data_IF_263479090026
#
_entry.id   IF_263479090026
#
_cell.length_a   1.000
_cell.length_b   1.000
_cell.length_c   1.000
_cell.angle_alpha   90.00
_cell.angle_beta   90.00
_cell.angle_gamma   90.00
#
_symmetry.space_group_name_H-M   'P 1'
#
loop_
_entity.id
_entity.type
_entity.pdbx_description
1 polymer ?
#
# COMPACT_ATOMS: atom_id res chain seq x y z
N UNK A 1 3.55 -1.93 -3.31
CA UNK A 1 3.42 -0.48 -2.40
C UNK A 1 4.31 0.26 -3.30
N UNK A 2 4.42 1.77 -2.62
CA UNK A 2 5.48 2.72 -3.20
C UNK A 2 6.62 3.45 -1.92
N UNK A 3 8.01 3.81 -2.92
CA UNK A 3 8.48 4.73 -1.90
C UNK A 3 8.37 5.92 -2.18
N UNK A 4 8.04 6.60 -0.97
CA UNK A 4 7.54 7.97 -1.26
C UNK A 4 8.70 9.25 -1.27
N UNK A 5 8.94 10.71 -1.61
CA UNK A 5 9.50 11.08 -0.94
C UNK A 5 10.36 11.42 0.03
N UNK A 6 9.60 10.91 1.39
CA UNK A 6 10.08 10.94 2.49
C UNK A 6 10.67 9.99 3.12
N UNK A 7 11.08 9.22 2.26
CA UNK A 7 11.78 8.18 2.22
C UNK A 7 10.84 6.69 2.78
N UNK A 8 10.11 6.77 2.95
CA UNK A 8 9.06 5.75 4.10
C UNK A 8 8.34 4.96 2.95
N UNK A 9 7.96 3.82 3.19
CA UNK A 9 7.05 3.14 2.10
C UNK A 9 5.35 3.02 2.70
N UNK A 10 4.67 3.30 1.45
CA UNK A 10 3.18 3.59 1.56
C UNK A 10 2.53 2.65 0.38
N UNK A 11 1.11 2.94 0.65
CA UNK A 11 0.21 2.74 -0.51
C UNK A 11 -0.04 3.89 -1.49
N UNK A 12 -0.07 3.23 -2.69
CA UNK A 12 -0.57 4.35 -3.42
C UNK A 12 -2.04 5.50 -3.17
N UNK A 13 -2.23 6.32 -3.47
CA UNK A 13 -3.11 7.17 -2.87
C UNK A 13 -2.82 8.74 -2.12
N UNK A 14 -3.64 9.15 -1.52
CA UNK A 14 -3.50 10.39 -1.31
C UNK A 14 -4.57 11.26 -0.19
N UNK A 15 -4.64 12.65 0.08
CA UNK A 15 -5.87 13.19 0.83
C UNK A 15 -6.88 13.41 -0.45
N UNK A 16 -8.26 13.01 0.13
CA UNK A 16 -9.14 13.57 -0.90
C UNK A 16 -9.92 14.95 -0.19
N UNK A 17 -9.77 15.73 -1.67
CA UNK A 17 -10.33 17.46 -1.15
C UNK A 17 -11.50 17.16 -1.02
N UNK A 18 -12.02 18.21 -0.48
CA UNK A 18 -13.57 18.38 0.23
C UNK A 18 -14.67 18.60 -1.41
N UNK A 19 -14.33 19.05 -2.05
CA UNK A 19 -15.08 19.06 -3.51
C UNK A 19 -14.56 17.40 -4.13
N UNK A 20 -14.42 16.94 -3.78
CA UNK A 20 -14.59 15.49 -4.31
C UNK A 20 -15.89 14.72 -3.76
N UNK A 21 -16.53 14.46 -4.91
CA UNK A 21 -18.26 14.18 -4.89
C UNK A 21 -17.92 12.72 -3.65
N UNK A 22 -17.13 11.78 -3.36
CA UNK A 22 -17.04 10.99 -2.43
C UNK A 22 -15.24 10.42 -2.37
N UNK A 23 -15.40 9.29 -1.77
CA UNK A 23 -13.81 9.12 -0.76
C UNK A 23 -13.19 8.57 -2.03
N UNK A 24 -13.75 7.78 -3.03
CA UNK A 24 -13.45 6.69 -4.30
C UNK A 24 -13.42 7.31 -5.13
N UNK A 25 -14.18 8.54 -5.23
CA UNK A 25 -13.95 9.26 -6.67
C UNK A 25 -12.15 10.42 -6.22
N UNK A 26 -11.53 10.97 -5.46
CA UNK A 26 -10.99 11.65 -4.83
C UNK A 26 -9.87 10.50 -4.63
N UNK A 27 -10.23 9.32 -4.08
CA UNK A 27 -8.92 8.26 -4.75
C UNK A 27 -8.61 7.62 -5.96
N UNK A 28 -9.60 7.16 -6.66
CA UNK A 28 -9.35 6.86 -8.14
C UNK A 28 -8.55 8.20 -8.78
N UNK A 29 -9.22 9.62 -8.43
CA UNK A 29 -8.01 10.59 -9.36
C UNK A 29 -6.67 10.58 -8.30
N UNK A 30 -6.32 10.63 -7.27
CA UNK A 30 -5.15 10.15 -6.71
C UNK A 30 -4.05 9.22 -7.38
N UNK A 31 -5.17 7.91 -7.75
CA UNK A 31 -4.50 6.78 -7.96
C UNK A 31 -4.24 7.13 -9.58
N UNK A 32 -4.61 7.42 -10.36
CA UNK A 32 -4.66 8.15 -11.75
C UNK A 32 -3.25 9.05 -11.76
N UNK A 33 -2.88 10.12 -11.11
CA UNK A 33 -1.98 10.79 -10.65
C UNK A 33 -0.49 10.13 -10.31
N UNK A 34 -0.49 9.24 -9.25
CA UNK A 34 0.49 8.77 -8.89
C UNK A 34 0.79 7.47 -10.09
N UNK A 35 0.09 6.27 -10.49
CA UNK A 35 0.13 5.43 -10.88
C UNK A 35 0.27 5.46 -12.54
N UNK A 36 -0.18 6.48 -13.25
CA UNK A 36 0.04 6.81 -14.20
C UNK A 36 -1.09 6.31 -15.07
N UNK A 37 -0.64 6.42 -16.64
CA UNK A 37 -1.32 6.01 -17.81
C UNK A 37 -1.59 3.90 -17.68
N UNK A 38 -0.89 3.47 -16.78
CA UNK A 38 -1.09 2.23 -16.47
C UNK A 38 -2.37 1.75 -15.36
N UNK A 39 -3.24 3.00 -14.85
CA UNK A 39 -4.05 2.82 -14.03
C UNK A 39 -5.24 3.45 -14.71
N UNK A 40 -5.46 3.77 -16.02
CA UNK A 40 -6.63 3.71 -16.49
C UNK A 40 -7.96 3.10 -16.26
N UNK A 41 -7.47 1.71 -16.80
CA UNK A 41 -8.56 0.71 -16.22
C UNK A 41 -8.81 0.49 -14.65
N UNK A 42 -8.05 0.86 -13.50
CA UNK A 42 -8.10 0.82 -12.30
C UNK A 42 -9.12 1.51 -12.11
N UNK A 43 -10.21 1.04 -11.48
CA UNK A 43 -11.19 1.92 -10.42
C UNK A 43 -11.23 0.91 -9.13
N UNK A 44 -11.41 1.72 -8.47
CA UNK A 44 -11.99 1.25 -6.52
C UNK A 44 -13.06 1.76 -6.72
N UNK A 45 -14.29 0.96 -6.05
CA UNK A 45 -15.01 0.99 -5.96
C UNK A 45 -15.31 1.05 -3.86
N UNK A 46 -16.43 1.02 -3.75
CA UNK A 46 -16.87 0.82 -2.18
C UNK A 46 -16.86 -0.16 -2.08
N UNK A 47 -17.28 -1.81 -2.78
CA UNK A 47 -16.78 -3.08 -2.49
C UNK A 47 -15.39 -3.08 -1.89
N UNK A 48 -14.80 -2.34 -2.37
CA UNK A 48 -13.28 -2.69 -2.40
C UNK A 48 -12.61 -2.16 -0.77
N UNK A 49 -14.03 -1.33 -0.01
CA UNK A 49 -13.17 -0.77 1.08
C UNK A 49 -12.98 -1.98 2.30
N UNK A 50 -12.28 -1.51 2.77
CA UNK A 50 -11.11 -2.89 3.85
C UNK A 50 -11.66 -1.77 5.10
N UNK A 51 -10.83 -0.76 5.62
CA UNK A 51 -11.02 -0.23 7.03
C UNK A 51 -11.03 1.64 7.24
N UNK A 52 -10.71 1.95 8.36
CA UNK A 52 -11.05 2.92 8.41
C UNK A 52 -9.96 3.37 9.94
N UNK A 53 -9.04 4.16 9.68
CA UNK A 53 -8.45 4.38 10.99
C UNK A 53 -8.46 5.76 11.73
N UNK A 54 -8.26 6.30 12.61
CA UNK A 54 -8.23 7.21 13.35
C UNK A 54 -6.51 7.25 13.83
N UNK A 55 -5.76 7.68 13.47
CA UNK A 55 -4.37 7.68 14.11
C UNK A 55 -4.22 8.73 15.65
N UNK A 56 -3.77 8.02 16.33
CA UNK A 56 -3.10 8.42 17.58
C UNK A 56 -2.62 9.94 17.91
N UNK A 57 -2.88 11.17 18.01
CA UNK A 57 -1.86 12.28 18.21
C UNK A 57 -3.11 13.53 17.59
N UNK A 58 -2.55 14.53 17.30
CA UNK A 58 -2.76 16.30 17.46
C UNK A 58 -3.11 16.29 16.14
N UNK A 59 -3.12 15.36 15.15
CA UNK A 59 -3.99 15.19 13.74
C UNK A 59 -4.87 14.69 13.38
N UNK A 60 -6.05 15.83 13.26
CA UNK A 60 -7.18 15.18 12.18
C UNK A 60 -7.42 15.26 11.27
N UNK A 61 -6.87 13.39 11.12
CA UNK A 61 -6.76 12.82 10.33
C UNK A 61 -7.72 11.62 10.01
N UNK A 62 -8.11 10.49 8.87
CA UNK A 62 -8.78 9.33 8.85
C UNK A 62 -8.13 8.97 7.68
N UNK A 63 -7.50 7.96 7.84
CA UNK A 63 -7.08 6.82 6.59
C UNK A 63 -8.11 6.08 6.59
N UNK A 64 -8.57 5.91 5.29
CA UNK A 64 -9.43 5.20 4.69
C UNK A 64 -8.65 4.29 3.98
N UNK A 65 -8.85 2.85 3.86
CA UNK A 65 -7.88 1.71 3.03
C UNK A 65 -8.67 0.74 2.81
N UNK A 66 -8.57 0.99 0.90
CA UNK A 66 -9.20 -0.13 0.08
C UNK A 66 -7.93 -0.68 -0.50
N UNK A 67 -8.65 -2.23 -0.89
CA UNK A 67 -7.75 -3.51 -1.58
C UNK A 67 -8.49 -3.90 -2.78
N UNK A 68 -8.04 -3.55 -4.02
CA UNK A 68 -8.66 -4.47 -5.48
C UNK A 68 -7.76 -5.46 -5.79
N UNK A 69 -8.25 -6.38 -5.69
CA UNK A 69 -7.95 -7.81 -6.44
C UNK A 69 -7.47 -7.38 -7.94
N UNK A 70 -6.26 -7.89 -8.86
CA UNK A 70 -6.38 -7.68 -10.20
C UNK A 70 -5.47 -9.00 -10.86
N UNK A 71 -5.93 -9.04 -12.11
CA UNK A 71 -4.95 -10.16 -12.67
C UNK A 71 -3.30 -9.80 -12.68
N UNK A 72 -2.38 -10.43 -12.61
CA UNK A 72 -1.23 -10.16 -12.69
C UNK A 72 -0.62 -9.49 -14.14
N UNK A 73 -1.07 -9.82 -14.99
CA UNK A 73 -1.21 -8.57 -16.57
C UNK A 73 -1.29 -7.16 -16.57
N UNK A 74 -2.57 -6.77 -15.47
CA UNK A 74 -3.02 -5.83 -14.90
C UNK A 74 -2.08 -5.16 -14.41
N UNK A 75 -1.39 -5.95 -13.47
CA UNK A 75 -0.64 -5.23 -12.32
C UNK A 75 0.97 -5.19 -12.70
N UNK A 76 0.93 -6.11 -14.01
CA UNK A 76 2.00 -5.66 -14.58
C UNK A 76 2.53 -4.23 -15.71
N UNK A 77 1.16 -4.18 -15.98
CA UNK A 77 0.69 -3.09 -16.75
C UNK A 77 1.01 -2.01 -15.66
N UNK A 78 0.42 -1.60 -14.64
CA UNK A 78 0.28 -0.69 -13.96
C UNK A 78 1.93 -0.37 -13.57
N UNK A 79 2.65 -1.19 -13.03
CA UNK A 79 4.21 -1.04 -12.96
C UNK A 79 4.86 -0.63 -14.35
N UNK A 80 4.75 -1.06 -15.23
CA UNK A 80 5.17 -0.82 -16.62
C UNK A 80 5.62 0.82 -16.82
N UNK A 81 4.15 1.49 -16.76
CA UNK A 81 3.89 2.58 -16.70
C UNK A 81 3.73 3.42 -15.90
N UNK A 82 3.93 2.86 -14.43
CA UNK A 82 4.20 3.98 -13.06
C UNK A 82 5.62 4.71 -13.54
N UNK A 83 6.34 4.70 -13.96
CA UNK A 83 7.40 5.88 -13.99
C UNK A 83 7.10 6.66 -14.93
N UNK A 84 5.83 6.85 -15.65
CA UNK A 84 5.00 7.71 -16.51
C UNK A 84 4.22 8.78 -16.17
N UNK A 85 3.87 8.05 -14.62
CA UNK A 85 2.85 9.05 -13.83
C UNK A 85 3.90 10.56 -13.74
N UNK A 86 2.80 11.80 -13.68
CA UNK A 86 2.63 12.76 -13.39
C UNK A 86 3.71 13.02 -11.91
N UNK A 87 3.54 12.13 -10.75
CA UNK A 87 3.66 12.25 -9.77
C UNK A 87 5.21 11.24 -9.10
N UNK A 88 5.66 10.82 -10.70
CA UNK A 88 7.24 9.97 -10.30
C UNK A 88 8.32 10.92 -10.75
N UNK A 89 9.13 10.45 -9.44
CA UNK A 89 10.12 11.07 -9.52
C UNK A 89 10.03 12.90 -8.29
N UNK A 90 8.55 12.70 -8.12
CA UNK A 90 8.12 14.15 -7.60
C UNK A 90 7.97 13.14 -5.50
N UNK A 91 6.30 12.74 -5.85
CA UNK A 91 6.09 12.00 -4.71
C UNK A 91 6.24 10.81 -4.56
N UNK A 92 6.40 10.07 -5.61
CA UNK A 92 6.31 8.50 -5.92
C UNK A 92 8.45 8.33 -6.41
N UNK A 93 8.71 7.86 -5.47
CA UNK A 93 9.95 7.26 -5.68
C UNK A 93 10.12 5.90 -7.18
N UNK A 94 9.01 4.99 -7.13
CA UNK A 94 9.22 4.09 -7.35
C UNK A 94 8.36 2.97 -6.75
N UNK A 95 7.49 1.92 -7.38
CA UNK A 95 6.72 1.09 -7.03
C UNK A 95 7.59 -0.32 -6.23
N UNK A 96 7.20 -0.87 -5.13
CA UNK A 96 7.57 -2.04 -4.82
C UNK A 96 6.72 -3.02 -4.55
N UNK A 97 6.95 -4.66 -4.86
CA UNK A 97 6.23 -5.76 -4.65
C UNK A 97 6.69 -6.05 -3.09
N UNK A 98 6.00 -5.93 -2.75
CA UNK A 98 5.76 -7.05 -1.16
C UNK A 98 6.05 -8.14 -0.98
N UNK A 99 7.45 -8.93 -1.33
CA UNK A 99 7.73 -10.32 -1.31
C UNK A 99 6.75 -10.91 0.26
N UNK A 100 5.68 -11.86 -0.16
CA UNK A 100 4.89 -12.62 0.42
C UNK A 100 5.75 -13.52 1.20
N UNK A 101 6.72 -14.11 0.65
CA UNK A 101 7.39 -15.22 0.64
C UNK A 101 8.50 -15.13 2.03
N UNK A 102 9.12 -16.66 3.05
CA UNK A 102 10.18 -16.35 3.93
C UNK A 102 11.30 -16.88 3.47
N UNK A 103 12.50 -16.50 3.70
CA UNK A 103 13.61 -17.39 3.50
C UNK A 103 13.53 -18.57 3.80
N UNK A 104 15.02 -18.96 3.80
CA UNK A 104 15.25 -20.24 5.14
C UNK A 104 16.01 -19.63 5.90
N UNK A 105 16.58 -18.93 5.79
CA UNK A 105 17.39 -17.97 7.18
C UNK A 105 15.91 -17.77 7.75
N UNK A 106 14.78 -17.64 7.53
CA UNK A 106 13.60 -17.14 9.05
C UNK A 106 13.51 -15.53 8.67
N UNK A 107 14.29 -14.44 7.94
CA UNK A 107 14.81 -13.48 7.90
C UNK A 107 14.17 -12.90 6.53
N UNK A 108 14.97 -13.38 5.36
CA UNK A 108 14.62 -12.83 4.25
C UNK A 108 13.18 -12.88 3.73
N UNK A 109 12.61 -11.75 2.89
CA UNK A 109 11.59 -11.72 2.08
C UNK A 109 10.48 -10.91 3.34
N UNK A 110 9.33 -11.54 3.50
CA UNK A 110 8.12 -10.90 4.28
C UNK A 110 9.05 -9.77 5.36
N UNK A 111 9.41 -10.90 6.31
CA UNK A 111 10.15 -10.18 7.66
C UNK A 111 11.12 -9.11 7.70
N UNK A 112 12.24 -9.24 6.36
CA UNK A 112 12.71 -8.01 5.95
C UNK A 112 12.12 -7.03 5.38
N UNK A 113 11.16 -7.03 4.75
CA UNK A 113 10.50 -6.20 4.40
C UNK A 113 9.57 -5.15 5.22
N UNK A 114 9.11 -6.42 6.45
CA UNK A 114 8.36 -5.27 7.40
C UNK A 114 9.09 -4.56 8.36
N UNK A 115 10.45 -5.01 8.15
CA UNK A 115 11.79 -4.15 9.15
C UNK A 115 11.96 -2.84 8.53
N UNK A 116 11.27 -2.55 7.03
CA UNK A 116 11.68 -1.21 6.70
C UNK A 116 10.79 -0.09 7.34
N UNK A 117 11.15 1.29 7.04
CA UNK A 117 10.49 2.70 7.28
C UNK A 117 8.89 2.91 6.69
N UNK A 118 7.56 2.70 7.57
CA UNK A 118 6.58 2.48 6.89
C UNK A 118 5.71 4.13 7.23
N UNK A 119 4.88 5.05 5.95
CA UNK A 119 4.34 6.10 6.92
C UNK A 119 3.05 5.38 7.31
N UNK A 120 3.15 6.99 8.73
CA UNK A 120 1.78 6.33 9.34
C UNK A 120 1.60 4.76 9.57
N UNK A 121 0.03 4.79 9.74
CA UNK A 121 0.01 3.01 9.95
C UNK A 121 -0.20 2.02 8.95
N UNK A 122 0.60 2.87 7.43
CA UNK A 122 0.81 2.02 6.21
C UNK A 122 1.33 0.43 6.24
N UNK A 123 1.49 -0.17 7.41
CA UNK A 123 2.69 -1.21 8.08
C UNK A 123 1.82 -2.04 8.37
N UNK A 124 0.95 -1.68 9.57
CA UNK A 124 -0.36 -2.27 10.41
C UNK A 124 -2.03 -2.35 8.95
N UNK A 125 -1.57 -1.36 8.37
CA UNK A 125 -2.70 -1.89 7.09
C UNK A 125 -2.20 -3.21 6.35
N UNK A 126 -1.04 -3.17 5.52
CA UNK A 126 -0.32 -4.57 4.91
C UNK A 126 -1.14 -5.51 5.87
N UNK A 127 -0.73 -5.57 7.22
CA UNK A 127 -0.49 -6.56 7.72
C UNK A 127 -2.00 -7.19 7.99
N UNK A 128 -3.15 -5.79 8.25
CA UNK A 128 -4.64 -6.57 8.19
C UNK A 128 -5.24 -7.24 6.73
N UNK A 129 -4.41 -6.40 5.76
CA UNK A 129 -5.08 -6.86 4.43
C UNK A 129 -4.76 -8.26 4.05
N UNK A 130 -3.09 -8.93 4.30
CA UNK A 130 -3.17 -9.72 4.41
C UNK A 130 -3.60 -10.77 5.37
N UNK A 131 -4.36 -10.77 6.59
CA UNK A 131 -4.75 -11.58 7.36
C UNK A 131 -6.08 -11.73 7.01
N UNK A 132 -7.34 -10.50 6.72
CA UNK A 132 -8.59 -9.91 6.17
C UNK A 132 -8.54 -10.87 4.73
N UNK A 133 -7.80 -10.61 3.87
CA UNK A 133 -7.95 -11.13 2.59
C UNK A 133 -7.44 -12.40 2.49
N UNK A 134 -6.93 -13.00 3.53
CA UNK A 134 -6.48 -14.54 3.71
C UNK A 134 -5.20 -14.90 2.80
N UNK A 135 -4.20 -13.67 1.96
CA UNK A 135 -3.07 -13.95 1.45
C UNK A 135 -2.14 -14.49 1.39
N UNK A 136 -2.26 -14.86 2.64
CA UNK A 136 -0.63 -16.38 3.60
C UNK A 136 -2.00 -16.52 4.29
N UNK A 137 -1.47 -17.90 4.83
CA UNK A 137 -1.51 -18.19 6.78
C UNK A 137 -1.41 -17.22 7.27
N UNK A 138 -2.13 -17.72 8.59
CA UNK A 138 -1.73 -16.49 9.91
C UNK A 138 -0.78 -16.73 10.42
N UNK A 139 -0.76 -17.56 10.99
CA UNK A 139 0.56 -18.43 11.68
C UNK A 139 1.85 -17.79 11.09
N UNK A 140 2.16 -17.97 9.27
CA UNK A 140 3.46 -17.39 8.96
C UNK A 140 3.36 -16.28 9.04
N UNK A 141 2.14 -14.80 8.92
CA UNK A 141 2.00 -13.97 8.82
C UNK A 141 2.40 -13.36 10.42
N UNK A 142 2.42 -14.21 11.28
CA UNK A 142 2.11 -13.63 12.69
C UNK A 142 4.11 -14.56 13.20
N UNK A 143 4.64 -15.16 12.62
CA UNK A 143 5.90 -15.41 12.51
C UNK A 143 6.88 -13.91 11.71
N UNK A 144 6.68 -13.72 10.58
CA UNK A 144 7.15 -12.44 10.22
C UNK A 144 6.48 -11.90 10.69
N UNK A 145 5.82 -11.29 11.70
CA UNK A 145 5.78 -9.44 12.31
C UNK A 145 6.98 -9.81 13.40
N UNK A 146 6.58 -11.00 13.99
CA UNK A 146 7.44 -11.39 15.48
C UNK A 146 8.89 -10.89 14.97
N UNK A 147 9.42 -11.27 14.09
CA UNK A 147 10.79 -11.44 13.92
C UNK A 147 11.55 -10.19 13.35
N UNK A 148 10.29 -9.19 12.83
CA UNK A 148 10.63 -7.76 13.13
C UNK A 148 11.40 -7.19 14.06
N UNK A 149 10.37 -7.48 15.14
CA UNK A 149 10.63 -6.73 16.69
C UNK A 149 11.92 -7.67 17.67
N UNK A 150 12.74 -8.28 16.89
CA UNK A 150 13.73 -8.81 17.44
C UNK A 150 15.15 -8.83 16.90
N UNK A 151 15.09 -7.10 16.61
CA UNK A 151 16.60 -6.83 15.74
C UNK A 151 16.65 -5.48 17.28
N UNK A 152 18.30 -5.98 17.61
CA UNK A 152 18.63 -4.54 18.57
C UNK A 152 18.86 -3.39 18.25
#
# INVERSE_FOLDING_TARGET
MQMRFDGRLGFPGGFVDPQDVSLEEGLNRELHEELGPGAASLHVAEDHYLSSHVPEGPRRVVTHFYAKQLTLEELRTLEDRATQAKEHGLEVMGLIRVPLYTLSDGVGGLPAFLSNTFIGNSREQLIHALDTLQLMPREQLQKAVTMTQKRP
#
